data_IF_337384545441
#
_entry.id   IF_337384545441
#
_cell.length_a   1.000
_cell.length_b   1.000
_cell.length_c   1.000
_cell.angle_alpha   90.00
_cell.angle_beta   90.00
_cell.angle_gamma   90.00
#
_symmetry.space_group_name_H-M   'P 1'
#
loop_
_entity.id
_entity.type
_entity.pdbx_description
1 polymer ?
#
# COMPACT_ATOMS: atom_id res chain seq x y z
N UNK A 1 -38.15 -51.42 14.76
CA UNK A 1 -37.86 -52.88 15.00
C UNK A 1 -37.09 -52.99 13.82
N UNK A 2 -35.52 -53.24 14.01
CA UNK A 2 -34.84 -54.75 14.42
C UNK A 2 -34.54 -55.12 13.08
N UNK A 3 -33.31 -55.79 12.73
CA UNK A 3 -31.63 -55.49 13.21
C UNK A 3 -30.49 -55.57 11.81
N UNK A 4 -29.41 -55.69 12.06
CA UNK A 4 -28.18 -56.28 12.00
C UNK A 4 -27.77 -56.78 10.69
N UNK A 5 -26.88 -57.47 10.03
CA UNK A 5 -25.40 -56.45 10.23
C UNK A 5 -24.53 -57.56 9.69
N UNK A 6 -23.59 -56.87 9.18
CA UNK A 6 -21.75 -57.38 8.93
C UNK A 6 -21.01 -56.57 8.22
N UNK A 7 -20.15 -55.61 9.02
CA UNK A 7 -18.83 -56.04 9.03
C UNK A 7 -17.96 -56.60 8.58
N UNK A 8 -17.29 -55.92 7.85
CA UNK A 8 -15.89 -56.48 7.02
C UNK A 8 -14.39 -55.65 7.61
N UNK A 9 -13.34 -56.04 8.16
CA UNK A 9 -12.53 -55.08 8.72
C UNK A 9 -11.13 -55.71 8.05
N UNK A 10 -10.56 -54.94 7.73
CA UNK A 10 -8.72 -55.17 7.32
C UNK A 10 -8.44 -53.34 7.37
N UNK A 11 -7.16 -53.42 8.14
CA UNK A 11 -6.19 -54.00 8.78
C UNK A 11 -4.93 -52.62 8.79
N UNK A 12 -4.56 -52.92 10.18
CA UNK A 12 -3.60 -51.59 10.41
C UNK A 12 -2.41 -52.05 9.80
N UNK A 13 -1.45 -51.40 9.39
CA UNK A 13 0.44 -51.10 9.31
C UNK A 13 0.91 -50.03 10.36
N UNK A 14 0.95 -50.58 11.84
CA UNK A 14 1.81 -49.60 12.29
C UNK A 14 3.20 -49.53 12.37
N UNK A 15 3.88 -48.40 12.62
CA UNK A 15 5.50 -48.81 12.61
C UNK A 15 6.26 -47.52 13.30
N UNK A 16 6.69 -47.71 14.59
CA UNK A 16 7.02 -47.46 15.53
C UNK A 16 7.78 -48.49 15.86
N UNK A 17 9.23 -48.37 16.30
CA UNK A 17 10.07 -47.16 16.41
C UNK A 17 11.53 -47.60 16.24
N UNK A 18 12.78 -46.81 16.59
CA UNK A 18 14.00 -46.84 16.92
C UNK A 18 14.33 -45.55 17.39
N UNK A 19 15.25 -45.82 18.63
CA UNK A 19 15.34 -44.85 20.02
C UNK A 19 16.77 -43.66 18.68
N UNK A 20 16.64 -43.03 19.78
CA UNK A 20 17.66 -42.57 19.41
C UNK A 20 19.01 -42.25 20.51
N UNK A 21 20.21 -42.58 20.44
CA UNK A 21 21.37 -42.94 21.84
C UNK A 21 21.44 -41.11 22.23
N UNK A 22 21.89 -41.31 23.40
CA UNK A 22 22.12 -39.74 24.17
C UNK A 22 23.11 -40.64 25.35
N UNK A 23 24.31 -39.49 25.16
CA UNK A 23 25.51 -39.55 26.17
C UNK A 23 26.79 -39.26 24.83
N UNK A 24 28.28 -38.76 25.61
CA UNK A 24 28.49 -37.48 26.45
C UNK A 24 29.73 -36.95 25.60
N UNK A 25 29.78 -35.37 25.63
CA UNK A 25 31.11 -34.91 26.19
C UNK A 25 30.93 -33.44 26.04
N UNK A 26 31.17 -32.83 27.01
CA UNK A 26 31.67 -31.43 27.40
C UNK A 26 33.15 -31.10 26.89
N UNK A 27 32.97 -29.59 27.16
CA UNK A 27 34.45 -28.88 27.32
C UNK A 27 35.30 -28.16 26.40
N UNK A 28 35.15 -26.92 26.08
CA UNK A 28 35.91 -26.14 26.08
C UNK A 28 35.65 -24.71 26.20
N UNK A 29 35.59 -23.89 27.39
CA UNK A 29 36.24 -22.53 27.91
C UNK A 29 37.69 -22.16 27.26
N UNK A 30 38.08 -20.91 26.98
CA UNK A 30 37.59 -19.49 27.68
C UNK A 30 38.38 -18.96 26.74
N UNK A 31 38.09 -17.37 26.60
CA UNK A 31 38.74 -15.66 26.97
C UNK A 31 38.12 -15.11 25.85
N UNK A 32 37.60 -14.02 26.48
CA UNK A 32 38.08 -12.89 27.51
C UNK A 32 37.06 -11.60 27.45
N UNK A 33 36.99 -11.34 29.21
CA UNK A 33 35.96 -10.31 29.35
C UNK A 33 36.49 -9.00 29.22
N UNK A 34 35.66 -7.96 28.99
CA UNK A 34 35.72 -6.60 29.32
C UNK A 34 34.72 -6.00 30.17
N UNK A 35 35.17 -5.53 31.27
CA UNK A 35 34.24 -5.20 32.33
C UNK A 35 33.32 -3.80 31.65
N UNK A 36 32.38 -3.71 32.54
CA UNK A 36 31.32 -2.09 32.26
C UNK A 36 30.70 -2.00 33.50
N UNK A 37 31.31 -0.81 34.16
CA UNK A 37 30.60 -0.14 35.26
C UNK A 37 28.91 -0.09 35.46
N UNK A 38 28.36 -0.58 37.10
CA UNK A 38 27.58 -0.63 37.33
C UNK A 38 27.13 0.88 38.28
N UNK A 39 26.62 1.53 37.26
CA UNK A 39 25.94 2.86 37.92
C UNK A 39 24.36 2.42 38.58
N UNK A 40 24.51 2.26 39.84
CA UNK A 40 23.17 2.22 40.61
C UNK A 40 21.98 3.12 40.38
N UNK A 41 21.24 3.12 39.67
CA UNK A 41 19.89 4.25 39.84
C UNK A 41 18.49 3.77 40.65
N UNK A 42 18.78 4.02 41.75
CA UNK A 42 17.38 3.97 42.62
C UNK A 42 15.99 4.32 41.74
N UNK A 43 15.06 3.20 42.45
CA UNK A 43 14.07 2.92 41.81
C UNK A 43 12.74 4.00 42.41
N UNK A 44 12.56 5.00 41.66
CA UNK A 44 10.63 5.35 42.50
C UNK A 44 10.10 5.35 41.16
N UNK A 45 9.20 5.39 41.45
CA UNK A 45 7.83 4.42 40.99
C UNK A 45 6.95 5.43 40.20
N UNK A 46 7.11 5.06 39.22
CA UNK A 46 5.55 5.55 37.96
C UNK A 46 5.61 5.19 36.88
N UNK A 47 4.87 4.64 36.45
CA UNK A 47 4.80 3.31 35.07
C UNK A 47 5.09 4.39 33.56
N UNK A 48 6.29 4.58 33.57
CA UNK A 48 6.32 5.36 31.80
C UNK A 48 7.33 4.50 30.76
N UNK A 49 6.55 4.22 29.85
CA UNK A 49 7.15 3.16 28.97
C UNK A 49 8.57 3.79 28.61
N UNK A 50 9.21 2.66 28.40
CA UNK A 50 10.93 2.95 28.57
C UNK A 50 11.17 3.56 27.30
N UNK A 51 12.00 4.19 26.58
CA UNK A 51 12.66 4.74 25.62
C UNK A 51 13.42 3.15 24.41
N UNK A 52 13.18 2.65 25.03
CA UNK A 52 13.66 0.84 24.30
C UNK A 52 12.61 0.45 23.38
N UNK A 53 10.87 0.89 23.79
CA UNK A 53 9.90 -0.18 23.24
C UNK A 53 9.52 0.99 22.10
N UNK A 54 9.85 2.41 22.27
CA UNK A 54 9.64 3.23 21.35
C UNK A 54 10.53 3.14 19.80
N UNK A 55 11.79 2.30 20.05
CA UNK A 55 12.65 2.49 19.35
C UNK A 55 11.76 1.02 18.30
N UNK A 56 11.23 0.38 18.89
CA UNK A 56 11.29 -0.96 17.94
C UNK A 56 9.88 -0.89 17.37
N UNK A 57 8.94 0.35 17.03
CA UNK A 57 7.78 0.99 15.85
C UNK A 57 8.42 1.66 15.47
N UNK A 58 9.64 2.40 15.12
CA UNK A 58 10.17 3.37 13.80
C UNK A 58 11.56 2.04 13.88
N UNK A 59 12.02 1.28 12.68
CA UNK A 59 13.05 0.78 12.21
C UNK A 59 13.97 1.81 11.68
N UNK A 60 14.98 1.57 12.42
CA UNK A 60 16.04 2.02 11.67
C UNK A 60 16.95 0.90 11.09
N UNK A 61 17.55 1.49 10.06
CA UNK A 61 18.81 0.88 9.80
C UNK A 61 19.63 1.65 8.85
N UNK A 62 20.93 1.85 9.10
CA UNK A 62 21.98 3.45 8.82
C UNK A 62 23.29 1.98 8.42
N UNK A 63 24.40 3.11 7.78
CA UNK A 63 25.32 3.34 7.52
C UNK A 63 25.03 2.30 5.43
N UNK A 64 26.20 3.36 4.66
CA UNK A 64 27.24 3.90 4.85
C UNK A 64 27.25 4.34 3.55
N UNK A 65 27.67 6.11 3.51
CA UNK A 65 29.03 7.19 2.19
C UNK A 65 27.81 7.78 1.33
N UNK A 66 28.03 9.09 0.76
CA UNK A 66 29.02 9.82 0.88
C UNK A 66 28.34 10.86 0.61
N UNK A 67 29.08 12.02 1.39
CA UNK A 67 28.81 13.29 1.04
C UNK A 67 30.22 14.07 0.28
N UNK A 68 30.01 14.80 -0.62
CA UNK A 68 30.69 15.18 -1.00
C UNK A 68 30.42 15.94 -3.19
N UNK A 69 29.97 16.85 -3.24
CA UNK A 69 30.39 18.75 -3.28
C UNK A 69 29.63 19.95 -2.93
N UNK A 70 29.82 20.36 -2.56
CA UNK A 70 28.93 21.76 -3.03
C UNK A 70 30.28 22.23 -3.85
N UNK A 71 30.26 22.70 -5.42
CA UNK A 71 30.88 23.64 -6.14
C UNK A 71 29.40 24.00 -7.56
N UNK A 72 29.31 25.75 -7.23
CA UNK A 72 28.66 26.40 -8.20
C UNK A 72 28.80 25.70 -10.07
N UNK A 73 28.55 24.97 -10.59
CA UNK A 73 28.29 25.43 -11.88
C UNK A 73 27.39 25.57 -12.41
N UNK A 74 27.05 26.40 -13.14
CA UNK A 74 25.37 26.95 -13.76
C UNK A 74 25.99 25.77 -14.77
N UNK A 75 25.60 24.77 -14.86
CA UNK A 75 24.96 23.71 -15.93
C UNK A 75 24.31 24.40 -17.01
N UNK A 76 24.39 23.97 -18.68
CA UNK A 76 23.76 25.10 -19.65
C UNK A 76 22.26 23.93 -18.85
N UNK A 77 21.19 25.23 -19.39
CA UNK A 77 19.72 24.11 -19.06
C UNK A 77 19.67 23.23 -20.12
N UNK A 78 19.98 21.98 -19.53
CA UNK A 78 19.89 20.72 -19.90
C UNK A 78 17.95 20.65 -20.22
N UNK A 79 17.91 20.95 -21.41
CA UNK A 79 15.96 21.35 -21.64
C UNK A 79 15.44 20.09 -20.65
N UNK A 80 14.13 20.46 -19.95
CA UNK A 80 13.68 19.70 -19.02
C UNK A 80 13.16 18.25 -19.63
N UNK A 81 13.44 16.90 -19.56
CA UNK A 81 12.64 15.78 -20.67
C UNK A 81 11.14 15.90 -20.87
N UNK A 82 10.76 15.97 -21.64
CA UNK A 82 9.30 16.24 -21.55
C UNK A 82 8.29 15.30 -20.91
N UNK A 83 7.46 15.84 -20.35
CA UNK A 83 6.18 14.97 -19.12
C UNK A 83 5.87 13.78 -20.14
N UNK A 84 4.60 13.03 -19.70
CA UNK A 84 4.09 11.91 -20.16
C UNK A 84 3.18 12.52 -21.34
N UNK A 85 2.46 13.80 -20.75
CA UNK A 85 1.29 13.75 -22.06
C UNK A 85 2.46 14.29 -23.17
N UNK A 86 3.41 15.62 -23.28
CA UNK A 86 3.92 15.67 -23.94
C UNK A 86 4.60 14.58 -25.06
N UNK A 87 5.29 13.86 -24.40
CA UNK A 87 5.89 12.44 -24.49
C UNK A 87 4.67 11.64 -25.51
N UNK A 88 3.34 11.29 -25.09
CA UNK A 88 2.27 10.88 -25.66
C UNK A 88 1.55 11.95 -27.42
N UNK A 89 1.55 12.62 -26.95
CA UNK A 89 1.29 13.88 -28.21
C UNK A 89 2.46 13.65 -29.05
N UNK A 90 4.16 13.44 -28.85
CA UNK A 90 4.82 12.99 -29.58
C UNK A 90 5.01 11.93 -30.54
N UNK A 91 4.56 10.63 -30.04
CA UNK A 91 4.38 9.71 -30.18
C UNK A 91 2.91 9.74 -31.03
N UNK A 92 2.20 9.97 -30.85
CA UNK A 92 0.78 10.36 -31.79
C UNK A 92 1.18 11.08 -33.01
N UNK A 93 1.44 12.12 -32.93
CA UNK A 93 1.72 12.53 -34.24
C UNK A 93 2.89 11.67 -35.09
N UNK A 94 4.33 11.01 -34.52
CA UNK A 94 4.61 10.02 -35.25
C UNK A 94 3.52 8.77 -35.98
N UNK A 95 2.97 8.38 -34.97
CA UNK A 95 2.10 7.95 -35.55
C UNK A 95 0.44 7.81 -37.09
N UNK A 96 0.62 9.46 -36.81
CA UNK A 96 -0.22 10.19 -37.41
C UNK A 96 0.43 10.06 -38.94
N UNK A 97 2.08 10.57 -38.61
CA UNK A 97 3.07 10.70 -40.00
C UNK A 97 3.09 9.13 -40.66
N UNK A 98 3.53 8.00 -39.91
CA UNK A 98 3.06 6.71 -40.73
C UNK A 98 1.65 7.01 -41.51
N UNK A 99 0.63 6.63 -40.71
CA UNK A 99 -0.72 6.93 -40.81
C UNK A 99 -1.30 7.65 -42.52
N UNK A 100 -0.50 8.88 -42.86
CA UNK A 100 -0.35 9.97 -43.47
C UNK A 100 0.49 8.78 -45.16
N UNK A 101 1.50 7.89 -44.77
CA UNK A 101 2.56 7.23 -45.64
C UNK A 101 1.44 6.17 -46.24
N UNK A 102 0.77 5.43 -45.26
CA UNK A 102 0.23 3.87 -45.31
C UNK A 102 -1.51 4.11 -44.31
N UNK A 103 -2.25 4.26 -45.02
CA UNK A 103 -3.85 4.92 -44.16
C UNK A 103 -4.16 3.84 -43.78
N UNK A 104 -4.38 2.24 -44.54
CA UNK A 104 -4.79 1.02 -43.81
C UNK A 104 -3.88 0.20 -42.41
N UNK A 105 -2.33 0.73 -42.23
CA UNK A 105 -1.66 -0.03 -41.35
C UNK A 105 -2.61 0.04 -40.30
N UNK A 106 -2.87 -1.13 -39.77
CA UNK A 106 -3.53 -1.89 -38.61
C UNK A 106 -2.84 -1.78 -37.50
N UNK A 107 -1.80 -1.77 -37.28
CA UNK A 107 -0.90 -1.60 -35.63
C UNK A 107 -0.81 -0.22 -35.77
N UNK A 108 -0.72 0.60 -36.93
CA UNK A 108 -0.62 2.28 -36.57
C UNK A 108 -1.65 2.98 -36.24
N UNK A 109 -2.97 2.17 -36.51
CA UNK A 109 -4.36 2.78 -36.34
C UNK A 109 -4.71 2.29 -34.75
N UNK A 110 -4.26 0.92 -34.40
CA UNK A 110 -4.51 0.31 -32.87
C UNK A 110 -3.67 1.66 -32.00
N UNK A 111 -2.60 1.58 -32.16
CA UNK A 111 -1.83 2.29 -31.68
C UNK A 111 -2.57 3.77 -31.33
N UNK A 112 -2.66 4.35 -32.33
CA UNK A 112 -3.36 6.05 -32.16
C UNK A 112 -4.53 5.50 -31.30
N UNK A 113 -5.46 4.51 -31.70
CA UNK A 113 -6.31 4.51 -30.75
C UNK A 113 -6.07 4.52 -29.33
N UNK A 114 -4.82 4.09 -28.93
CA UNK A 114 -4.37 3.36 -27.34
C UNK A 114 -3.76 4.97 -27.38
N UNK A 115 -2.94 5.61 -27.75
CA UNK A 115 -2.67 6.77 -27.78
C UNK A 115 -3.47 7.99 -27.32
N UNK A 116 -4.55 8.22 -27.97
CA UNK A 116 -5.34 8.81 -27.67
C UNK A 116 -6.60 8.39 -26.04
N UNK A 117 -6.23 7.75 -26.18
CA UNK A 117 -7.04 6.99 -24.95
C UNK A 117 -6.14 7.79 -23.69
N UNK A 118 -5.11 6.97 -23.91
CA UNK A 118 -4.42 7.54 -22.83
C UNK A 118 -4.02 8.96 -22.93
N UNK A 119 -3.29 9.57 -23.41
CA UNK A 119 -3.44 11.44 -23.94
C UNK A 119 -5.10 12.11 -22.68
N UNK A 120 -6.09 11.56 -23.55
CA UNK A 120 -7.10 11.62 -22.72
C UNK A 120 -7.47 11.36 -20.83
N UNK A 121 -6.86 10.36 -20.49
CA UNK A 121 -6.85 9.44 -19.34
C UNK A 121 -5.74 10.69 -18.54
N UNK A 122 -4.92 10.50 -19.30
CA UNK A 122 -3.80 11.68 -19.06
C UNK A 122 -3.99 13.38 -18.60
N UNK A 123 -4.94 14.34 -19.38
CA UNK A 123 -5.25 14.97 -19.25
C UNK A 123 -6.40 15.33 -18.69
N UNK A 124 -6.94 14.41 -18.18
CA UNK A 124 -7.69 14.54 -17.03
C UNK A 124 -7.66 14.01 -15.46
N UNK A 125 -6.12 13.42 -16.04
CA UNK A 125 -5.64 13.27 -14.10
C UNK A 125 -4.54 14.37 -13.96
N UNK A 126 -4.47 15.06 -14.88
CA UNK A 126 -3.17 16.43 -15.11
C UNK A 126 -4.34 17.30 -14.05
N UNK A 127 -5.68 17.41 -14.86
CA UNK A 127 -6.79 18.48 -14.03
C UNK A 127 -6.71 18.64 -12.89
N UNK A 128 -6.99 16.97 -12.33
CA UNK A 128 -7.38 15.78 -11.20
C UNK A 128 -5.96 16.45 -10.00
N UNK A 129 -5.05 16.27 -9.92
CA UNK A 129 -3.66 16.36 -9.45
C UNK A 129 -3.63 17.74 -9.61
N UNK A 130 -4.20 18.81 -10.19
CA UNK A 130 -3.37 20.21 -10.26
C UNK A 130 -4.58 20.66 -8.93
N UNK A 131 -5.66 20.52 -9.09
CA UNK A 131 -7.00 20.50 -8.54
C UNK A 131 -6.32 20.27 -6.81
N UNK A 132 -6.24 19.17 -6.83
CA UNK A 132 -5.82 18.24 -5.51
C UNK A 132 -4.36 18.99 -4.69
N UNK A 133 -3.60 18.65 -5.19
CA UNK A 133 -2.44 19.49 -5.10
C UNK A 133 -2.60 21.02 -4.37
N UNK A 134 -3.47 22.05 -5.03
CA UNK A 134 -3.86 22.90 -4.49
C UNK A 134 -4.83 23.10 -3.55
N UNK A 135 -5.48 22.51 -3.06
CA UNK A 135 -6.26 21.92 -2.18
C UNK A 135 -5.46 21.39 -0.88
N UNK A 136 -4.68 20.43 -0.98
CA UNK A 136 -3.70 20.40 0.06
C UNK A 136 -2.69 21.38 0.06
N UNK A 137 -2.13 22.09 -0.62
CA UNK A 137 -0.79 23.23 -0.36
C UNK A 137 -1.48 23.99 0.37
N UNK A 138 -2.88 24.42 0.18
CA UNK A 138 -3.43 25.50 0.74
C UNK A 138 -4.41 25.20 2.54
N UNK A 139 -3.83 23.31 2.86
CA UNK A 139 -4.86 23.53 3.90
C UNK A 139 -6.40 23.11 4.03
N UNK A 140 -7.08 23.16 3.01
CA UNK A 140 -8.51 22.81 2.54
C UNK A 140 -9.15 21.33 2.44
N UNK A 141 -7.85 20.85 2.08
CA UNK A 141 -8.13 19.65 2.25
C UNK A 141 -6.56 18.20 2.43
N UNK A 142 -6.84 17.47 2.86
CA UNK A 142 -5.95 16.21 3.00
C UNK A 142 -6.15 15.13 1.88
N UNK A 143 -5.06 14.34 1.50
CA UNK A 143 -4.84 13.45 0.57
C UNK A 143 -4.87 12.50 1.46
N UNK A 144 -4.94 11.04 1.08
CA UNK A 144 -5.06 9.74 1.08
C UNK A 144 -3.87 9.36 0.31
N UNK A 145 -2.53 8.94 1.22
CA UNK A 145 -1.31 8.80 0.31
C UNK A 145 -0.72 7.05 -0.11
N UNK A 146 -1.20 6.44 1.05
CA UNK A 146 -0.54 5.18 1.26
C UNK A 146 -0.45 4.15 2.80
N UNK A 147 -0.50 3.20 2.40
CA UNK A 147 -1.02 2.04 3.09
C UNK A 147 0.30 1.45 3.20
N UNK A 148 0.53 1.73 4.77
CA UNK A 148 2.00 0.50 4.91
C UNK A 148 1.31 -0.31 5.94
N UNK A 149 2.42 -1.69 5.13
CA UNK A 149 1.36 -3.09 5.47
C UNK A 149 3.37 -3.92 6.15
N UNK A 150 3.20 -4.46 7.01
CA UNK A 150 4.31 -5.42 7.11
C UNK A 150 4.06 -6.58 6.45
N UNK A 151 5.51 -7.03 6.11
CA UNK A 151 5.28 -8.49 5.05
C UNK A 151 6.54 -8.98 5.63
N UNK A 152 6.23 -10.40 5.55
CA UNK A 152 6.98 -11.03 6.24
C UNK A 152 8.55 -11.71 4.93
N UNK A 153 8.45 -11.77 3.67
CA UNK A 153 9.10 -11.31 2.99
C UNK A 153 8.96 -10.61 1.59
N UNK A 154 9.55 -9.42 1.85
CA UNK A 154 9.46 -8.54 0.67
C UNK A 154 9.68 -8.90 -0.55
N UNK A 155 9.90 -9.79 -1.31
CA UNK A 155 10.20 -9.88 -2.35
C UNK A 155 9.36 -10.92 -2.78
N UNK A 156 8.64 -11.78 -2.22
CA UNK A 156 7.00 -12.24 -2.24
C UNK A 156 6.57 -11.38 -2.20
N UNK A 157 6.23 -10.90 -1.53
CA UNK A 157 5.02 -9.72 -1.40
C UNK A 157 5.00 -8.24 -2.68
N UNK A 158 6.01 -7.78 -2.90
CA UNK A 158 6.58 -7.32 -4.67
C UNK A 158 6.34 -7.97 -5.46
N UNK A 159 6.54 -9.43 -5.65
CA UNK A 159 6.29 -9.78 -6.92
C UNK A 159 4.59 -10.05 -6.79
N UNK A 160 3.94 -10.59 -5.92
CA UNK A 160 2.07 -10.50 -5.58
C UNK A 160 1.62 -9.45 -6.14
N UNK A 161 1.88 -8.35 -5.94
CA UNK A 161 1.38 -6.87 -6.08
C UNK A 161 1.82 -6.47 -7.40
N UNK A 162 3.00 -7.13 -7.84
CA UNK A 162 3.88 -6.31 -9.18
C UNK A 162 2.77 -7.34 -10.14
N UNK A 163 3.08 -8.47 -10.18
CA UNK A 163 2.74 -9.62 -11.14
C UNK A 163 1.23 -10.07 -10.96
N UNK A 164 1.14 -10.27 -9.97
CA UNK A 164 0.15 -10.57 -9.53
C UNK A 164 -1.14 -9.98 -9.59
N UNK A 165 -1.13 -8.25 -9.32
CA UNK A 165 -1.85 -7.29 -9.79
C UNK A 165 -1.89 -6.01 -10.58
N UNK A 166 -0.63 -6.15 -11.14
CA UNK A 166 -0.28 -5.06 -12.30
C UNK A 166 0.32 -4.10 -11.16
N UNK A 167 0.52 -3.81 -10.50
CA UNK A 167 1.25 -2.65 -9.38
C UNK A 167 2.99 -2.80 -10.29
N UNK A 168 3.21 -1.53 -9.90
CA UNK A 168 5.15 -1.42 -10.15
C UNK A 168 5.40 -0.90 -9.05
N UNK A 169 6.86 -1.30 -8.79
CA UNK A 169 7.69 -0.70 -8.02
C UNK A 169 8.18 0.53 -8.52
N UNK A 170 7.58 2.42 -7.48
CA UNK A 170 7.82 3.27 -7.67
C UNK A 170 8.84 3.41 -6.93
N UNK A 171 9.49 2.97 -6.12
CA UNK A 171 10.85 3.51 -4.85
C UNK A 171 11.26 1.86 -4.05
N UNK A 172 12.26 1.77 -3.32
CA UNK A 172 13.01 1.38 -2.80
C UNK A 172 13.83 1.61 -1.24
N UNK A 173 14.05 1.13 -0.26
CA UNK A 173 13.94 1.89 0.79
C UNK A 173 14.92 0.67 1.17
N UNK A 174 16.47 0.75 2.24
CA UNK A 174 17.04 0.06 2.74
C UNK A 174 17.61 -0.76 2.32
N UNK A 175 17.85 -1.75 3.79
CA UNK A 175 18.72 -3.07 2.97
C UNK A 175 18.81 -4.61 4.07
N UNK A 176 18.54 -5.45 4.23
CA UNK A 176 18.05 -6.46 5.21
C UNK A 176 17.39 -5.99 5.57
N UNK A 177 16.99 -6.79 7.21
CA UNK A 177 15.60 -6.58 7.77
C UNK A 177 15.17 -5.35 7.89
N UNK A 178 14.00 -5.10 7.58
CA UNK A 178 13.41 -3.08 7.31
C UNK A 178 13.29 -2.61 6.22
N UNK A 179 13.68 -3.37 5.11
CA UNK A 179 14.03 -2.70 4.08
C UNK A 179 12.20 -2.70 2.94
N UNK A 180 11.98 -1.91 2.23
CA UNK A 180 10.69 -1.38 1.88
C UNK A 180 10.88 -1.07 0.82
N UNK A 181 9.98 -1.67 0.32
CA UNK A 181 9.30 -0.95 -1.04
C UNK A 181 8.14 -0.66 -1.46
N UNK A 182 7.79 0.17 -2.47
CA UNK A 182 6.38 1.02 -2.17
C UNK A 182 5.86 0.52 -3.96
N UNK A 183 4.96 0.36 -3.85
CA UNK A 183 4.26 -0.36 -5.35
C UNK A 183 2.70 0.50 -5.69
N UNK A 184 2.66 0.81 -6.31
CA UNK A 184 1.24 1.78 -6.75
C UNK A 184 1.02 1.15 -8.39
N UNK A 185 -0.18 1.93 -9.25
CA UNK A 185 -0.61 2.37 -10.54
C UNK A 185 0.22 3.10 -11.52
N UNK A 186 0.80 3.91 -10.50
CA UNK A 186 1.64 5.27 -11.06
C UNK A 186 2.31 6.33 -10.00
N UNK A 187 2.80 7.23 -10.56
CA UNK A 187 3.69 7.92 -9.48
C UNK A 187 2.81 8.65 -8.70
N UNK A 188 3.05 8.36 -7.33
CA UNK A 188 2.37 8.74 -6.10
C UNK A 188 2.29 10.19 -5.45
N UNK A 189 3.25 11.48 -6.27
CA UNK A 189 3.00 12.51 -6.38
C UNK A 189 2.32 13.39 -6.87
N UNK A 190 2.14 14.57 -6.77
CA UNK A 190 0.76 15.12 -7.12
C UNK A 190 1.46 15.96 -8.32
N UNK A 191 2.52 16.33 -8.54
CA UNK A 191 3.48 16.95 -9.73
C UNK A 191 3.21 16.61 -10.94
N UNK A 192 2.99 15.09 -11.06
CA UNK A 192 3.54 14.30 -11.88
C UNK A 192 1.79 14.43 -12.50
N UNK A 193 1.97 14.81 -14.07
CA UNK A 193 0.23 14.27 -14.82
C UNK A 193 -0.18 13.04 -14.78
N UNK A 194 0.21 11.87 -14.50
CA UNK A 194 -0.22 10.85 -14.43
C UNK A 194 -0.04 10.65 -12.51
N UNK A 195 0.05 11.46 -11.79
CA UNK A 195 0.36 11.10 -10.51
C UNK A 195 -0.97 10.81 -9.31
N UNK A 196 -0.61 11.20 -8.04
CA UNK A 196 -1.71 11.19 -7.82
C UNK A 196 -2.27 9.71 -6.97
N UNK A 197 -1.63 8.43 -7.38
CA UNK A 197 -2.04 7.21 -6.86
C UNK A 197 -1.74 6.43 -5.70
N UNK A 198 -2.50 6.04 -5.27
CA UNK A 198 -2.31 5.76 -3.59
C UNK A 198 -1.53 4.41 -4.19
N UNK A 199 -0.37 4.37 -2.95
CA UNK A 199 0.69 3.45 -2.53
C UNK A 199 0.34 2.22 -1.54
N UNK A 200 1.16 1.33 -1.70
CA UNK A 200 1.51 0.43 -0.86
C UNK A 200 2.93 0.62 -0.31
N UNK A 201 3.10 1.17 0.99
CA UNK A 201 4.56 0.51 1.54
C UNK A 201 4.78 -0.58 1.86
N UNK A 202 5.29 -1.57 1.51
CA UNK A 202 5.76 -2.94 1.80
C UNK A 202 6.93 -2.91 2.63
N UNK A 203 7.01 -3.39 3.78
CA UNK A 203 8.17 -3.02 5.10
C UNK A 203 8.22 -4.45 5.30
N UNK A 204 9.45 -5.14 5.06
CA UNK A 204 10.07 -6.10 5.58
C UNK A 204 10.10 -5.98 7.39
N UNK A 205 9.24 -7.48 8.05
CA UNK A 205 9.76 -7.88 9.10
C UNK A 205 9.16 -9.17 9.06
N UNK A 206 10.38 -10.12 9.41
CA UNK A 206 10.49 -11.66 9.23
C UNK A 206 9.36 -12.58 10.21
N UNK A 207 9.41 -11.90 11.26
CA UNK A 207 8.72 -12.19 12.45
C UNK A 207 6.76 -11.92 12.46
N UNK A 208 6.29 -11.40 11.23
CA UNK A 208 4.91 -11.03 11.13
C UNK A 208 4.08 -12.18 11.19
N UNK A 209 3.29 -11.85 11.93
CA UNK A 209 2.43 -12.66 12.10
C UNK A 209 1.13 -12.58 10.82
N UNK A 210 0.88 -13.81 10.41
CA UNK A 210 -0.51 -13.53 9.64
C UNK A 210 -1.43 -12.59 9.60
N UNK A 211 -1.72 -11.57 8.83
CA UNK A 211 -3.15 -10.82 8.79
C UNK A 211 -4.01 -10.90 9.09
N UNK A 212 -4.96 -11.08 10.30
CA UNK A 212 -6.36 -11.42 10.56
C UNK A 212 -7.29 -10.33 11.16
N UNK A 213 -6.96 -9.85 10.79
CA UNK A 213 -7.43 -8.35 11.59
C UNK A 213 -8.86 -8.03 10.72
N UNK A 214 -9.21 -8.96 9.69
CA UNK A 214 -10.66 -8.51 8.93
C UNK A 214 -10.34 -7.15 8.15
N UNK A 215 -9.42 -6.51 8.33
CA UNK A 215 -9.03 -5.45 6.89
C UNK A 215 -9.34 -6.31 5.11
N UNK A 216 -9.58 -5.58 4.74
CA UNK A 216 -9.18 -5.88 3.35
C UNK A 216 -8.48 -4.51 2.44
N UNK A 217 -8.33 -5.10 1.22
CA UNK A 217 -8.12 -3.98 0.18
C UNK A 217 -9.04 -4.21 -0.74
N UNK A 218 -9.40 -3.05 -1.84
CA UNK A 218 -10.58 -3.42 -2.94
C UNK A 218 -9.91 -2.72 -4.42
N UNK A 219 -9.71 -3.62 -4.89
CA UNK A 219 -9.05 -2.45 -6.61
C UNK A 219 -9.98 -2.95 -7.57
N UNK A 220 -10.30 -2.20 -8.10
CA UNK A 220 -10.96 -1.98 -9.50
C UNK A 220 -10.15 -2.04 -11.01
N UNK A 221 -9.65 -2.91 -11.61
CA UNK A 221 -9.03 -3.35 -12.80
C UNK A 221 -9.68 -2.63 -13.97
N UNK A 222 -8.91 -1.90 -15.45
CA UNK A 222 -9.84 -1.54 -16.20
C UNK A 222 -9.87 -2.62 -17.05
N UNK A 223 -8.53 -3.78 -17.25
CA UNK A 223 -8.88 -4.96 -18.41
C UNK A 223 -9.64 -5.81 -17.72
N UNK A 224 -8.36 -7.11 -16.79
CA UNK A 224 -8.59 -8.43 -16.62
C UNK A 224 -7.75 -8.67 -15.29
N UNK A 225 -8.09 -9.65 -14.39
CA UNK A 225 -7.32 -10.27 -13.52
C UNK A 225 -6.83 -11.29 -14.26
N UNK A 226 -5.22 -11.99 -14.48
CA UNK A 226 -5.02 -12.73 -15.06
C UNK A 226 -4.34 -14.01 -13.44
N UNK A 227 -5.84 -15.28 -13.62
CA UNK A 227 -5.64 -16.09 -12.57
C UNK A 227 -4.14 -16.82 -12.57
N UNK A 228 -3.69 -17.11 -13.63
CA UNK A 228 -2.47 -17.79 -13.52
C UNK A 228 -1.14 -16.90 -13.11
N UNK A 229 -1.41 -15.55 -13.32
CA UNK A 229 -0.31 -14.86 -12.94
C UNK A 229 -0.67 -14.29 -11.18
N UNK A 230 -1.82 -14.49 -10.86
CA UNK A 230 -2.16 -14.32 -9.18
C UNK A 230 -1.48 -15.62 -8.49
N UNK A 231 -2.07 -16.72 -9.33
CA UNK A 231 -1.64 -17.73 -8.92
C UNK A 231 0.34 -18.46 -8.42
N UNK A 232 0.79 -17.92 -9.83
CA UNK A 232 2.33 -17.79 -9.48
C UNK A 232 2.80 -17.50 -8.74
N UNK A 233 2.25 -15.85 -8.33
CA UNK A 233 2.69 -14.72 -7.62
C UNK A 233 2.51 -15.06 -6.45
N UNK A 234 2.05 -16.04 -5.41
CA UNK A 234 1.51 -16.46 -4.41
C UNK A 234 0.07 -16.79 -3.84
N UNK A 235 -0.97 -15.88 -5.02
CA UNK A 235 -2.11 -15.36 -4.45
C UNK A 235 -2.83 -16.32 -4.20
N UNK A 236 -4.01 -16.94 -3.63
CA UNK A 236 -5.02 -17.74 -3.70
C UNK A 236 -6.52 -17.26 -3.03
N UNK A 237 -6.89 -17.55 -4.15
CA UNK A 237 -8.07 -17.11 -5.14
C UNK A 237 -9.41 -18.12 -4.21
N UNK A 238 -10.20 -17.34 -3.14
CA UNK A 238 -11.20 -17.92 -2.29
C UNK A 238 -12.44 -17.49 -2.72
N UNK A 239 -13.10 -16.44 -3.68
CA UNK A 239 -13.78 -16.54 -4.91
C UNK A 239 -13.58 -16.24 -6.20
N UNK A 240 -14.54 -16.60 -7.48
CA UNK A 240 -14.62 -15.54 -8.49
C UNK A 240 -15.42 -16.05 -9.09
N UNK A 241 -16.71 -15.10 -9.09
CA UNK A 241 -17.77 -15.10 -9.86
C UNK A 241 -18.29 -13.56 -10.38
N UNK A 242 -17.62 -13.41 -10.90
CA UNK A 242 -17.72 -11.58 -11.37
C UNK A 242 -16.92 -11.04 -10.52
N UNK A 243 -16.82 -10.97 -9.39
CA UNK A 243 -15.68 -10.16 -9.24
C UNK A 243 -14.42 -11.61 -8.43
N UNK A 244 -13.44 -11.22 -7.78
CA UNK A 244 -12.00 -11.79 -7.08
C UNK A 244 -12.48 -11.73 -5.48
N UNK A 245 -12.46 -12.72 -4.69
CA UNK A 245 -11.78 -12.25 -3.26
C UNK A 245 -10.51 -13.15 -3.46
N UNK A 246 -9.45 -12.83 -3.02
CA UNK A 246 -8.12 -12.88 -2.73
C UNK A 246 -7.39 -13.03 -1.41
N UNK A 247 -6.54 -14.11 -1.05
CA UNK A 247 -5.47 -13.91 -0.19
C UNK A 247 -4.09 -13.80 -0.53
N UNK A 248 -3.71 -12.60 -0.29
CA UNK A 248 -1.94 -12.63 -0.63
C UNK A 248 -1.41 -12.91 0.14
N UNK A 249 0.14 -13.27 0.05
CA UNK A 249 1.12 -14.24 0.66
C UNK A 249 0.90 -14.25 2.01
N UNK A 250 1.01 -12.97 2.87
CA UNK A 250 0.57 -12.65 4.16
C UNK A 250 -0.31 -12.23 5.09
N UNK A 251 -1.43 -12.66 4.01
CA UNK A 251 -2.82 -13.03 4.84
C UNK A 251 -3.61 -11.88 4.13
N UNK A 252 -2.91 -10.92 3.85
CA UNK A 252 -4.25 -9.42 3.72
C UNK A 252 -4.97 -9.90 2.63
N UNK A 253 -6.37 -9.37 2.99
CA UNK A 253 -7.69 -9.65 2.29
C UNK A 253 -7.67 -8.73 1.16
N UNK A 254 -8.32 -9.37 -0.19
CA UNK A 254 -7.75 -8.73 -1.54
C UNK A 254 -9.13 -8.60 -2.24
N UNK A 255 -9.63 -8.07 -2.70
CA UNK A 255 -10.80 -7.99 -3.33
C UNK A 255 -10.87 -6.97 -4.57
N UNK A 256 -11.30 -7.52 -6.22
CA UNK A 256 -11.14 -7.33 -7.15
C UNK A 256 -12.06 -7.15 -8.03
N UNK A 257 -12.28 -6.43 -8.73
CA UNK A 257 -13.46 -6.15 -9.80
C UNK A 257 -12.83 -5.23 -11.14
N UNK A 258 -13.69 -5.13 -12.16
CA UNK A 258 -13.30 -4.65 -13.31
C UNK A 258 -14.34 -3.30 -13.59
N UNK A 259 -13.60 -2.21 -13.31
CA UNK A 259 -14.19 -0.74 -13.61
C UNK A 259 -13.34 -0.08 -14.28
N UNK A 260 -13.30 0.81 -15.13
CA UNK A 260 -12.51 1.99 -15.27
C UNK A 260 -12.16 2.92 -14.10
N UNK A 261 -11.43 2.71 -13.38
CA UNK A 261 -11.66 4.22 -11.94
C UNK A 261 -9.88 5.31 -12.89
N UNK A 262 -9.91 6.05 -12.17
CA UNK A 262 -8.68 7.15 -12.77
C UNK A 262 -7.98 6.43 -11.47
N UNK A 263 -7.56 6.15 -10.36
CA UNK A 263 -6.82 5.41 -9.10
C UNK A 263 -7.83 3.58 -8.73
N UNK A 264 -6.84 2.77 -9.45
CA UNK A 264 -7.39 1.66 -9.44
C UNK A 264 -7.51 1.26 -8.16
N UNK A 265 -7.19 1.24 -6.83
CA UNK A 265 -7.33 1.40 -6.10
C UNK A 265 -8.30 2.17 -4.84
N UNK A 266 -9.51 1.31 -4.46
CA UNK A 266 -10.44 2.02 -4.86
C UNK A 266 -10.74 1.82 -2.85
N UNK A 267 -10.74 1.79 -2.25
CA UNK A 267 -10.28 1.61 -0.34
C UNK A 267 -10.06 0.60 0.38
N UNK A 268 -10.07 1.00 1.36
CA UNK A 268 -9.58 -0.07 2.00
C UNK A 268 -10.32 -0.17 3.55
N UNK A 269 -11.18 -1.48 3.83
CA UNK A 269 -11.94 -1.32 4.22
C UNK A 269 -11.42 -1.99 5.57
N UNK A 270 -12.43 -1.58 6.97
CA UNK A 270 -11.83 -1.60 8.39
C UNK A 270 -12.58 -1.73 8.95
N UNK A 271 -13.36 -3.04 9.71
CA UNK A 271 -13.79 -3.71 10.72
C UNK A 271 -14.22 -2.63 12.43
N UNK A 272 -15.19 -2.26 12.32
CA UNK A 272 -15.30 -1.23 13.14
C UNK A 272 -16.33 -1.64 14.04
N UNK A 273 -16.61 -1.80 15.66
CA UNK A 273 -17.97 -1.67 17.07
C UNK A 273 -19.14 -1.15 16.49
N UNK A 274 -18.70 0.37 15.81
CA UNK A 274 -19.90 1.20 15.94
C UNK A 274 -19.35 2.68 15.16
N UNK A 275 -19.59 2.16 13.57
CA UNK A 275 -19.76 2.66 12.68
C UNK A 275 -19.92 3.93 12.51
N UNK A 276 -21.06 4.75 12.82
CA UNK A 276 -21.71 5.82 12.68
C UNK A 276 -20.87 6.52 13.87
N UNK A 277 -20.54 6.05 15.17
CA UNK A 277 -20.04 7.02 16.14
C UNK A 277 -18.58 7.54 15.17
N UNK A 278 -18.02 6.04 14.78
CA UNK A 278 -16.57 6.24 13.92
C UNK A 278 -16.86 7.15 13.08
N UNK A 279 -17.57 6.98 12.16
CA UNK A 279 -17.55 7.57 10.98
C UNK A 279 -17.62 9.81 11.82
N UNK A 280 -18.19 9.55 12.61
CA UNK A 280 -18.97 11.06 13.22
C UNK A 280 -17.63 11.67 13.88
N UNK A 281 -16.18 10.61 14.41
CA UNK A 281 -15.35 10.98 14.88
C UNK A 281 -14.11 11.23 13.79
N UNK A 282 -14.45 10.84 12.89
CA UNK A 282 -12.95 10.74 11.30
C UNK A 282 -13.54 12.18 10.50
N UNK A 283 -15.00 12.35 10.44
CA UNK A 283 -15.45 13.36 10.20
C UNK A 283 -14.76 14.50 11.06
N UNK A 284 -15.27 15.04 12.34
CA UNK A 284 -14.62 15.75 13.60
C UNK A 284 -13.28 15.96 13.50
N UNK A 285 -12.71 14.97 13.46
CA UNK A 285 -11.00 15.32 14.19
C UNK A 285 -10.47 14.82 12.66
N UNK A 286 -10.68 14.23 11.83
CA UNK A 286 -9.44 14.04 11.26
C UNK A 286 -9.72 14.91 9.64
N UNK A 287 -11.21 15.17 9.60
CA UNK A 287 -11.80 16.13 8.30
C UNK A 287 -12.33 15.43 7.28
N UNK A 288 -12.51 14.62 7.46
CA UNK A 288 -13.07 13.12 6.17
C UNK A 288 -14.24 13.97 6.01
N UNK A 289 -15.27 13.71 5.22
CA UNK A 289 -16.42 13.41 4.91
C UNK A 289 -16.94 11.95 4.74
N UNK A 290 -18.11 11.57 5.03
CA UNK A 290 -18.96 10.30 4.99
C UNK A 290 -20.07 10.11 4.10
N UNK A 291 -19.73 9.10 3.28
CA UNK A 291 -20.85 8.39 2.57
C UNK A 291 -21.72 7.37 3.17
N UNK A 292 -22.85 7.80 4.24
CA UNK A 292 -23.74 7.06 4.71
C UNK A 292 -24.25 6.39 3.72
N UNK A 293 -24.47 6.27 2.60
CA UNK A 293 -25.49 5.62 2.10
C UNK A 293 -24.89 4.48 1.01
N UNK A 294 -23.59 4.39 0.95
CA UNK A 294 -22.47 3.49 0.84
C UNK A 294 -23.13 2.34 0.85
N UNK A 295 -23.03 1.86 2.12
CA UNK A 295 -23.57 0.58 2.19
C UNK A 295 -24.89 -0.18 2.12
N UNK A 296 -25.87 0.70 1.83
CA UNK A 296 -27.72 0.57 0.99
C UNK A 296 -27.50 0.85 -0.23
N UNK A 297 -26.64 0.95 -0.90
CA UNK A 297 -26.42 0.93 -2.67
C UNK A 297 -26.50 -0.21 -3.24
N UNK A 298 -27.24 -0.98 -3.82
CA UNK A 298 -27.32 -1.93 -5.42
C UNK A 298 -26.37 -1.90 -5.95
N UNK A 299 -25.67 -2.42 -6.18
CA UNK A 299 -24.61 -2.98 -7.10
C UNK A 299 -25.28 -3.70 -8.00
N UNK A 300 -24.30 -3.84 -8.98
CA UNK A 300 -24.40 -5.01 -10.12
C UNK A 300 -24.05 -6.27 -9.83
N UNK A 301 -24.09 -7.46 -10.52
CA UNK A 301 -23.18 -8.54 -10.42
C UNK A 301 -22.42 -8.84 -10.71
N UNK A 302 -21.00 -7.58 -11.14
CA UNK A 302 -20.19 -7.70 -11.17
C UNK A 302 -19.20 -7.23 -10.18
N UNK A 303 -19.77 -6.48 -9.41
CA UNK A 303 -19.50 -5.81 -8.30
C UNK A 303 -19.41 -6.70 -6.89
N UNK A 304 -18.43 -6.26 -6.37
CA UNK A 304 -18.72 -6.87 -4.85
C UNK A 304 -19.81 -6.01 -3.80
N UNK A 305 -20.76 -7.24 -2.97
CA UNK A 305 -21.77 -6.70 -2.47
C UNK A 305 -21.36 -5.76 -1.65
N UNK A 306 -22.07 -5.04 -1.17
CA UNK A 306 -21.70 -3.65 0.32
C UNK A 306 -22.38 -4.36 1.09
N UNK A 307 -21.64 -3.80 1.93
CA UNK A 307 -22.06 -4.87 3.91
C UNK A 307 -22.86 -3.11 4.20
N UNK A 308 -24.01 -3.91 4.66
CA UNK A 308 -25.19 -3.06 5.00
C UNK A 308 -24.27 -1.95 6.44
N UNK A 309 -25.20 -0.86 6.60
CA UNK A 309 -24.35 -0.27 7.43
C UNK A 309 -23.01 0.69 7.34
N UNK A 310 -22.51 0.24 6.50
CA UNK A 310 -20.96 0.41 5.79
C UNK A 310 -21.29 1.78 5.61
N UNK A 311 -20.51 2.64 5.88
CA UNK A 311 -20.48 4.36 5.79
C UNK A 311 -18.36 3.91 5.15
N UNK A 312 -18.40 4.87 3.89
CA UNK A 312 -17.15 5.32 3.16
C UNK A 312 -16.99 6.80 3.56
N UNK A 313 -15.54 6.56 4.33
CA UNK A 313 -15.02 8.37 4.73
C UNK A 313 -13.86 7.99 3.03
N UNK A 314 -14.01 9.80 3.05
CA UNK A 314 -13.08 10.28 2.34
C UNK A 314 -12.32 11.65 2.29
N UNK A 315 -11.35 12.13 1.48
CA UNK A 315 -10.71 13.30 1.02
C UNK A 315 -11.34 13.27 -0.07
N UNK A 316 -11.95 14.28 -0.72
CA UNK A 316 -12.43 14.51 -1.93
C UNK A 316 -13.90 13.89 -2.49
N UNK A 317 -13.85 13.24 -3.90
CA UNK A 317 -14.35 12.81 -5.03
C UNK A 317 -14.05 11.31 -4.13
N UNK A 318 -15.29 10.03 -4.15
CA UNK A 318 -14.60 8.88 -3.82
C UNK A 318 -15.00 8.56 -5.33
N UNK A 319 -14.95 9.06 -6.64
CA UNK A 319 -14.77 8.47 -7.87
C UNK A 319 -13.18 8.42 -7.99
N UNK A 320 -13.08 9.15 -7.62
CA UNK A 320 -11.15 10.18 -8.10
C UNK A 320 -10.55 8.91 -6.74
N UNK A 321 -10.94 9.48 -5.82
CA UNK A 321 -9.73 8.80 -4.64
C UNK A 321 -10.11 7.59 -4.11
N UNK A 322 -9.05 7.23 -3.46
CA UNK A 322 -9.05 5.96 -2.74
C UNK A 322 -9.86 6.64 -1.04
N UNK A 323 -10.59 5.75 -0.68
CA UNK A 323 -11.75 5.71 0.56
C UNK A 323 -11.37 4.73 1.70
N UNK A 324 -11.59 5.16 2.97
CA UNK A 324 -11.49 4.35 3.84
C UNK A 324 -13.00 4.02 4.10
N UNK A 325 -13.46 2.58 3.91
CA UNK A 325 -14.62 1.94 4.18
C UNK A 325 -14.87 1.14 6.15
N UNK A 326 -15.44 2.07 6.89
CA UNK A 326 -15.66 1.43 7.90
C UNK A 326 -16.84 0.57 8.01
N UNK A 327 -16.55 -0.85 8.14
CA UNK A 327 -17.69 -1.54 8.03
C UNK A 327 -17.84 -2.47 9.39
N UNK A 328 -19.09 -2.69 10.18
CA UNK A 328 -19.57 -3.15 11.13
C UNK A 328 -19.30 -4.87 11.35
N UNK A 329 -18.54 -4.79 12.58
CA UNK A 329 -18.11 -5.74 12.84
C UNK A 329 -19.11 -6.97 13.29
N UNK A 330 -19.10 -7.92 12.83
CA UNK A 330 -19.73 -9.00 12.88
C UNK A 330 -20.02 -9.46 14.33
N UNK A 331 -21.68 -9.98 14.62
CA UNK A 331 -21.56 -10.55 16.08
C UNK A 331 -20.57 -11.79 16.05
N UNK A 332 -19.96 -11.64 17.10
CA UNK A 332 -19.09 -12.78 18.13
C UNK A 332 -17.51 -13.12 16.95
N UNK A 333 -17.39 -11.83 16.28
CA UNK A 333 -15.91 -11.67 16.07
C UNK A 333 -15.13 -11.52 16.45
N UNK A 334 -14.23 -12.77 17.29
CA UNK A 334 -12.94 -12.24 18.32
C UNK A 334 -11.64 -11.16 17.54
N UNK A 335 -12.05 -11.05 16.75
CA UNK A 335 -11.10 -9.82 15.91
C UNK A 335 -10.41 -8.89 16.66
N UNK A 336 -9.66 -9.01 18.01
CA UNK A 336 -8.83 -7.80 18.60
C UNK A 336 -7.39 -7.59 17.52
N UNK A 337 -6.64 -6.88 17.73
CA UNK A 337 -5.98 -6.34 16.65
C UNK A 337 -4.35 -6.72 16.96
N UNK A 338 -3.49 -6.45 15.70
CA UNK A 338 -2.80 -5.39 15.45
C UNK A 338 -3.12 -4.94 14.29
N UNK A 339 -3.41 -3.74 14.75
CA UNK A 339 -3.57 -2.49 13.26
C UNK A 339 -2.37 -2.77 12.58
N UNK A 340 -2.14 -3.89 11.60
CA UNK A 340 -1.71 -4.30 10.71
C UNK A 340 -1.40 -3.13 9.34
N UNK A 341 -2.28 -1.82 9.77
CA UNK A 341 -2.42 -1.20 8.67
C UNK A 341 -2.05 0.16 8.88
N UNK A 342 -1.67 0.85 9.09
CA UNK A 342 -1.34 2.26 8.95
C UNK A 342 -1.80 3.36 7.15
N UNK A 343 -2.31 4.39 7.52
CA UNK A 343 -2.35 5.35 6.45
C UNK A 343 -1.72 6.70 6.61
N UNK A 344 -0.82 6.50 5.29
CA UNK A 344 -0.01 8.03 5.55
C UNK A 344 -1.34 8.80 4.37
N UNK A 345 -1.12 10.45 5.16
CA UNK A 345 -2.52 11.01 4.74
C UNK A 345 -1.47 12.39 4.64
N UNK A 346 -1.25 13.01 3.55
CA UNK A 346 -0.76 14.32 3.00
C UNK A 346 -1.72 15.32 3.73
N UNK A 347 -0.71 16.20 4.26
CA UNK A 347 -1.26 17.48 4.61
C UNK A 347 -0.22 18.47 4.46
N UNK A 348 -1.45 20.41 4.75
CA UNK A 348 0.27 21.11 4.81
C UNK A 348 0.71 21.35 5.69
N UNK A 349 0.58 20.95 7.04
CA UNK A 349 1.52 21.73 8.47
C UNK A 349 0.92 20.15 9.16
N UNK A 350 1.75 19.71 9.43
CA UNK A 350 1.38 18.12 10.79
C UNK A 350 1.95 19.17 12.49
N UNK A 351 2.24 20.32 12.54
CA UNK A 351 1.98 20.93 13.90
C UNK A 351 0.92 21.74 13.90
N UNK A 352 0.63 22.07 13.08
CA UNK A 352 -1.25 22.61 12.54
C UNK A 352 -1.99 21.44 13.03
N UNK A 353 -1.47 20.52 12.10
CA UNK A 353 -2.59 19.71 12.29
C UNK A 353 -2.70 18.52 14.07
N UNK A 354 -1.61 18.53 14.68
CA UNK A 354 -1.32 18.25 15.84
C UNK A 354 -2.56 18.73 17.06
N UNK A 355 -2.24 20.31 16.58
CA UNK A 355 -3.24 21.15 17.64
C UNK A 355 -4.54 21.01 17.34
N UNK A 356 -4.67 20.62 15.91
CA UNK A 356 -6.36 20.06 15.17
C UNK A 356 -6.73 18.96 16.24
N UNK A 357 -5.88 18.24 16.02
CA UNK A 357 -6.51 16.77 16.43
C UNK A 357 -6.04 16.80 18.15
N UNK A 358 -5.44 17.82 18.95
CA UNK A 358 -5.55 17.71 20.45
C UNK A 358 -6.98 18.47 20.62
N UNK A 359 -7.55 19.21 20.01
CA UNK A 359 -9.06 20.46 19.87
C UNK A 359 -10.09 19.07 19.52
N UNK A 360 -9.74 18.53 18.90
CA UNK A 360 -10.38 17.32 18.32
C UNK A 360 -10.83 15.95 19.48
N UNK A 361 -9.82 16.02 20.84
CA UNK A 361 -10.06 15.43 21.26
C UNK A 361 -8.87 14.18 21.32
N UNK A 362 -8.20 13.94 20.54
CA UNK A 362 -6.83 12.88 20.26
C UNK A 362 -5.52 13.37 20.69
N UNK A 363 -4.95 12.99 21.37
CA UNK A 363 -3.26 13.16 21.35
C UNK A 363 -2.69 12.53 20.53
N UNK A 364 -2.03 13.42 19.75
CA UNK A 364 -1.19 12.51 18.40
C UNK A 364 -0.36 11.89 19.59
N UNK A 365 -0.11 10.31 18.93
CA UNK A 365 1.06 9.33 19.76
C UNK A 365 2.77 9.59 19.76
N UNK A 366 2.95 10.00 18.21
CA UNK A 366 4.24 11.08 17.98
C UNK A 366 3.68 12.16 16.85
N UNK A 367 4.97 13.31 17.11
CA UNK A 367 4.49 14.43 15.83
C UNK A 367 6.59 14.84 15.84
N UNK A 368 6.93 15.07 15.20
CA UNK A 368 7.92 15.68 15.19
C UNK A 368 8.87 14.66 13.59
N UNK A 369 9.72 14.94 13.40
CA UNK A 369 10.84 14.58 11.92
C UNK A 369 11.03 12.92 12.56
N UNK A 370 10.80 12.70 11.33
CA UNK A 370 11.07 10.96 11.24
C UNK A 370 12.52 10.74 10.77
N UNK A 371 13.81 9.88 11.67
CA UNK A 371 15.16 9.99 11.47
C UNK A 371 14.68 9.14 9.84
N UNK A 372 15.76 8.86 8.92
CA UNK A 372 16.59 8.76 8.23
C UNK A 372 15.55 8.70 6.49
N UNK A 373 14.71 9.74 6.75
CA UNK A 373 13.70 10.28 5.45
C UNK A 373 13.88 11.30 5.00
N UNK A 374 15.23 12.29 5.78
CA UNK A 374 15.64 13.38 5.26
C UNK A 374 15.04 14.79 6.20
N UNK A 375 14.17 14.15 7.63
CA UNK A 375 13.42 14.95 7.86
C UNK A 375 12.65 15.04 8.29
N UNK A 376 11.75 14.23 7.05
CA UNK A 376 10.00 14.55 7.11
C UNK A 376 9.29 14.75 7.93
N UNK A 377 8.38 15.46 8.04
CA UNK A 377 7.57 15.78 9.32
C UNK A 377 6.15 15.17 9.51
N UNK A 378 5.77 14.54 10.85
CA UNK A 378 4.76 13.66 10.46
C UNK A 378 3.98 13.78 11.94
N UNK A 379 2.54 13.49 11.79
CA UNK A 379 1.83 13.59 13.06
C UNK A 379 0.95 11.73 13.06
N UNK A 380 1.65 10.82 14.07
CA UNK A 380 0.72 9.74 14.15
C UNK A 380 -0.50 9.96 14.77
N UNK A 381 -1.62 9.73 14.57
CA UNK A 381 -2.73 9.73 14.98
C UNK A 381 -3.34 8.13 15.09
N UNK A 382 -3.60 7.61 16.42
CA UNK A 382 -4.53 6.44 16.97
C UNK A 382 -6.00 6.39 17.30
N UNK A 383 -6.90 6.45 16.11
CA UNK A 383 -8.08 6.44 16.75
C UNK A 383 -7.87 5.44 17.83
N UNK A 384 -9.92 5.51 18.79
CA UNK A 384 -10.28 4.09 19.44
C UNK A 384 -10.90 3.36 18.66
N UNK A 385 -10.90 3.48 17.45
CA UNK A 385 -11.45 2.22 16.18
C UNK A 385 -11.27 3.18 15.14
N UNK A 386 -11.06 2.01 14.35
CA UNK A 386 -10.61 2.03 12.53
C UNK A 386 -9.00 2.02 12.48
N UNK A 387 -8.66 2.87 11.83
CA UNK A 387 -7.22 2.69 11.70
C UNK A 387 -6.15 3.89 11.72
N UNK A 388 -5.30 3.62 12.72
CA UNK A 388 -4.21 4.69 12.40
C UNK A 388 -3.64 5.87 11.26
N UNK A 389 -3.61 6.74 11.75
CA UNK A 389 -3.45 7.94 10.32
C UNK A 389 -1.90 8.42 10.94
N UNK A 390 -1.10 8.49 9.75
CA UNK A 390 0.04 9.18 9.71
C UNK A 390 -0.08 10.19 8.77
N UNK A 391 -0.64 11.72 9.78
CA UNK A 391 -0.06 13.14 9.33
C UNK A 391 1.12 13.05 8.03
N UNK A 392 1.89 13.66 7.13
CA UNK A 392 2.65 13.88 6.32
C UNK A 392 2.62 14.99 5.99
N UNK A 393 3.87 15.72 5.92
CA UNK A 393 4.18 16.83 5.65
C UNK A 393 4.38 17.07 4.18
N UNK A 394 3.16 17.64 3.33
CA UNK A 394 3.28 17.81 1.79
C UNK A 394 4.49 18.31 1.28
N UNK A 395 5.06 19.05 1.56
CA UNK A 395 6.36 19.29 0.80
C UNK A 395 7.72 18.62 1.10
N UNK A 396 7.37 18.03 2.38
CA UNK A 396 8.95 16.86 2.55
C UNK A 396 8.30 16.05 1.75
N UNK A 397 7.22 15.15 1.70
CA UNK A 397 6.74 13.89 1.08
C UNK A 397 7.25 14.38 -0.42
N UNK A 398 7.25 15.72 -1.11
CA UNK A 398 7.06 15.72 -2.17
C UNK A 398 8.83 16.13 -2.66
N UNK A 399 9.70 16.27 -1.72
CA UNK A 399 11.12 16.57 -2.02
C UNK A 399 11.25 15.27 -2.10
N UNK A 400 11.26 14.00 -1.25
CA UNK A 400 11.43 12.68 -1.63
C UNK A 400 10.84 11.91 -2.47
N UNK A 401 10.09 12.44 -3.42
CA UNK A 401 9.93 11.60 -4.38
C UNK A 401 10.97 11.41 -5.53
N UNK A 402 11.02 10.34 -6.06
CA UNK A 402 11.41 9.81 -7.15
C UNK A 402 11.19 10.33 -8.24
N UNK A 403 11.96 11.18 -9.53
CA UNK A 403 11.35 11.56 -10.26
C UNK A 403 10.81 10.47 -11.22
N UNK A 404 9.16 11.11 -11.64
CA UNK A 404 8.48 10.07 -12.14
C UNK A 404 9.24 9.44 -13.79
N UNK A 405 9.08 8.31 -13.49
CA UNK A 405 9.61 7.54 -15.09
C UNK A 405 8.83 7.57 -15.66
N UNK A 406 9.20 8.45 -16.79
CA UNK A 406 8.16 8.44 -18.23
C UNK A 406 8.50 7.38 -19.13
N UNK A 407 8.11 6.30 -19.38
CA UNK A 407 8.42 5.28 -20.31
C UNK A 407 7.99 5.77 -21.77
N UNK A 408 8.30 5.59 -22.98
CA UNK A 408 7.48 5.08 -24.34
C UNK A 408 6.30 3.97 -24.02
N UNK A 409 5.99 4.22 -25.52
CA UNK A 409 5.09 2.65 -25.54
C UNK A 409 5.59 1.62 -25.63
N UNK A 410 6.77 1.76 -26.52
CA UNK A 410 7.70 0.94 -26.95
C UNK A 410 8.24 0.29 -25.85
N UNK A 411 9.00 0.67 -24.79
CA UNK A 411 9.00 0.35 -23.39
C UNK A 411 7.90 0.00 -22.87
N UNK A 412 7.14 0.29 -22.53
CA UNK A 412 6.03 -0.09 -21.65
C UNK A 412 5.44 -1.18 -22.40
N UNK A 413 5.75 -1.63 -23.50
CA UNK A 413 5.13 -3.26 -24.27
C UNK A 413 6.72 -4.02 -24.40
N UNK A 414 7.24 -3.25 -23.77
CA UNK A 414 8.65 -4.01 -23.44
C UNK A 414 8.50 -4.68 -22.10
N UNK A 415 8.30 -3.99 -21.42
CA UNK A 415 7.90 -4.10 -20.02
C UNK A 415 6.67 -5.44 -19.52
N UNK A 416 5.40 -5.51 -20.39
CA UNK A 416 4.64 -6.03 -20.64
C UNK A 416 4.60 -7.08 -21.03
N UNK A 417 5.61 -7.77 -22.55
CA UNK A 417 6.13 -8.73 -22.74
C UNK A 417 7.00 -9.04 -22.19
N UNK A 418 7.86 -9.22 -21.09
CA UNK A 418 9.01 -9.32 -20.15
C UNK A 418 8.18 -10.06 -19.39
N UNK A 419 7.46 -9.19 -18.57
CA UNK A 419 6.27 -10.12 -17.46
C UNK A 419 5.15 -10.90 -18.11
N UNK A 420 5.06 -11.26 -19.42
CA UNK A 420 4.57 -12.14 -20.16
C UNK A 420 5.06 -13.29 -20.41
N UNK A 421 6.65 -13.35 -20.73
CA UNK A 421 7.46 -14.52 -20.68
C UNK A 421 7.82 -14.75 -19.46
N UNK A 422 7.29 -14.31 -18.42
CA UNK A 422 8.17 -14.91 -16.99
C UNK A 422 6.96 -16.14 -16.68
N UNK A 423 5.41 -15.99 -17.32
CA UNK A 423 4.03 -16.23 -17.05
C UNK A 423 4.30 -18.05 -17.73
N UNK A 424 5.07 -18.25 -18.55
CA UNK A 424 4.99 -19.63 -19.81
C UNK A 424 5.87 -21.02 -18.70
N UNK A 425 6.69 -20.24 -18.29
CA UNK A 425 7.23 -21.18 -16.74
C UNK A 425 6.35 -21.35 -15.91
#
# INVERSE_FOLDING_TARGET
MAGRSASGARGYLSVRAGRPCRRLLAKAREDAGHEADVVKVVVDSGAAMTRREAISMVSAAALSSSAIASLLRASPSVAAEPGILQTRRNELQSVLETLQGDPKDELAIAEKNLLNAQIKAYEANAEFVSKTRGLVTSGKQNFLQHAVLEVKDLDKAVKFWTQGLGMRVNRSRGSGPGRQAFVSYGPETLVAENGGNFALELVENPNKQVDNSGQYFQFALSNSLRVNRLYNSGGEITFGYGYFEIVAPDGYKVVVYIENRRDPFDLIGVPVDDVEATASYYERVFGMTADRKYGSVSVGRFEPARTPGSVLMTYGDPADNTSILLVPRGQGSKAEPPASVKIAVLDQDVFQRRDNLIQGGLQPKFVGEVPGTGGTKVALAVPRQGVPLVFVDYEDFEREQPQPTVLSIAEEIQQYVAMAKDDEN
#
